data_IF_245881262610
#
_entry.id   IF_245881262610
#
_cell.length_a   1.000
_cell.length_b   1.000
_cell.length_c   1.000
_cell.angle_alpha   90.00
_cell.angle_beta   90.00
_cell.angle_gamma   90.00
#
_symmetry.space_group_name_H-M   'P 1'
#
loop_
_entity.id
_entity.type
_entity.pdbx_description
1 polymer ?
#
# COMPACT_ATOMS: atom_id res chain seq x y z
N UNK A 1 -1.27 -0.71 -12.78
CA UNK A 1 0.21 -0.45 -14.06
C UNK A 1 1.80 -1.12 -13.42
N UNK A 2 2.19 -1.26 -14.44
CA UNK A 2 3.77 -2.07 -14.15
C UNK A 2 4.82 -1.14 -14.25
N UNK A 3 5.84 -0.73 -13.59
CA UNK A 3 6.65 0.23 -13.75
C UNK A 3 7.91 -0.38 -13.40
N UNK A 4 9.46 -0.10 -13.66
CA UNK A 4 10.16 -0.24 -13.77
C UNK A 4 11.44 0.63 -13.19
N UNK A 5 11.99 0.58 -12.16
CA UNK A 5 13.08 1.30 -11.54
C UNK A 5 14.58 1.10 -11.27
N UNK A 6 15.18 2.11 -12.26
CA UNK A 6 16.89 1.80 -11.68
C UNK A 6 17.24 3.16 -10.60
N UNK A 7 17.88 2.32 -9.48
CA UNK A 7 18.08 3.39 -8.82
C UNK A 7 19.98 3.46 -8.77
N UNK A 8 20.10 4.55 -8.23
CA UNK A 8 21.65 4.92 -8.46
C UNK A 8 22.28 4.77 -7.38
N UNK A 9 22.13 3.50 -6.50
CA UNK A 9 23.20 3.20 -5.12
C UNK A 9 24.45 3.20 -5.97
N UNK A 10 25.61 2.58 -5.03
CA UNK A 10 26.50 2.17 -5.40
C UNK A 10 26.90 1.67 -5.89
N UNK A 11 25.61 0.56 -6.10
CA UNK A 11 25.49 -0.66 -7.08
C UNK A 11 23.87 -0.33 -8.01
N UNK A 12 24.30 -0.40 -9.10
CA UNK A 12 23.14 -0.67 -9.49
C UNK A 12 21.93 -1.28 -9.20
N UNK A 13 20.62 -1.40 -8.81
CA UNK A 13 19.64 -2.16 -8.47
C UNK A 13 18.50 -1.91 -9.64
N UNK A 14 17.95 -2.99 -10.18
CA UNK A 14 17.23 -2.79 -10.98
C UNK A 14 15.54 -3.92 -9.78
N UNK A 15 14.46 -3.22 -9.96
CA UNK A 15 13.26 -2.64 -9.33
C UNK A 15 12.22 -3.00 -9.90
N UNK A 16 11.29 -3.94 -9.76
CA UNK A 16 10.24 -3.92 -10.65
C UNK A 16 8.86 -3.70 -9.66
N UNK A 17 7.55 -2.26 -10.26
CA UNK A 17 6.91 -2.31 -9.13
C UNK A 17 5.43 -2.92 -9.80
N UNK A 18 4.48 -3.17 -9.22
CA UNK A 18 3.28 -3.57 -9.89
C UNK A 18 2.00 -2.89 -8.76
N UNK A 19 1.41 -1.61 -9.22
CA UNK A 19 0.21 -1.40 -8.69
C UNK A 19 -1.47 -1.51 -9.23
N UNK A 20 -2.01 -1.78 -8.44
CA UNK A 20 -3.75 -2.09 -8.55
C UNK A 20 -3.97 -1.42 -7.86
N UNK A 21 -4.88 -0.95 -8.52
CA UNK A 21 -6.39 0.01 -8.01
C UNK A 21 -7.35 -0.33 -8.54
N UNK A 22 -8.38 -0.09 -7.21
CA UNK A 22 -9.74 -0.41 -7.08
C UNK A 22 -10.85 0.09 -6.82
N UNK A 23 -12.17 0.61 -7.46
CA UNK A 23 -13.03 1.06 -6.83
C UNK A 23 -14.70 0.37 -7.56
N UNK A 24 -15.33 0.57 -6.61
CA UNK A 24 -16.51 0.13 -6.74
C UNK A 24 -17.47 0.43 -6.16
N UNK A 25 -18.40 0.51 -6.64
CA UNK A 25 -20.07 1.25 -5.53
C UNK A 25 -21.14 0.09 -5.89
N UNK A 26 -21.66 -0.62 -4.86
CA UNK A 26 -22.90 -1.26 -4.38
C UNK A 26 -24.12 -0.84 -4.01
N UNK A 27 -24.91 -1.66 -4.01
CA UNK A 27 -26.44 -1.47 -3.16
C UNK A 27 -27.17 0.18 -3.24
N UNK A 28 -26.98 0.14 -5.21
CA UNK A 28 -27.39 1.43 -5.33
C UNK A 28 -26.79 2.88 -4.92
N UNK A 29 -25.64 2.49 -4.38
CA UNK A 29 -24.74 3.86 -3.80
C UNK A 29 -24.58 4.00 -2.44
N UNK A 30 -25.19 2.75 -1.73
CA UNK A 30 -25.02 2.56 0.12
C UNK A 30 -23.72 2.09 0.35
N UNK A 31 -22.99 1.40 -0.74
CA UNK A 31 -21.56 0.56 -0.32
C UNK A 31 -20.65 1.41 -1.61
N UNK A 32 -19.90 1.66 -0.66
CA UNK A 32 -18.64 2.02 -1.89
C UNK A 32 -17.17 1.12 -1.40
N UNK A 33 -16.51 0.02 -2.09
CA UNK A 33 -15.36 -0.14 -2.05
C UNK A 33 -14.27 0.40 -2.87
N UNK A 34 -12.87 0.58 -2.33
CA UNK A 34 -11.45 0.92 -2.84
C UNK A 34 -10.74 0.96 -2.25
N UNK A 35 -9.51 1.11 -2.97
CA UNK A 35 -7.89 0.55 -2.35
C UNK A 35 -7.74 0.91 -3.37
N UNK A 36 -6.04 0.43 -2.49
CA UNK A 36 -4.74 0.32 -3.85
C UNK A 36 -3.99 -1.23 -3.30
N UNK A 37 -3.16 -1.51 -4.11
CA UNK A 37 -1.92 -2.54 -3.77
C UNK A 37 -1.04 -2.38 -4.43
N UNK A 38 0.29 -1.99 -3.58
CA UNK A 38 1.78 -2.09 -4.18
C UNK A 38 2.67 -3.02 -4.19
N UNK A 39 3.38 -3.66 -5.11
CA UNK A 39 4.31 -4.49 -5.10
C UNK A 39 5.36 -4.64 -5.41
N UNK A 40 6.44 -4.61 -4.46
CA UNK A 40 7.64 -4.36 -5.67
C UNK A 40 9.03 -4.16 -4.70
N UNK A 41 10.07 -4.13 -5.41
CA UNK A 41 11.14 -5.06 -5.00
C UNK A 41 12.15 -3.81 -4.67
N UNK A 42 12.84 -4.14 -3.81
CA UNK A 42 14.21 -3.17 -3.12
C UNK A 42 15.40 -3.74 -3.27
N UNK A 43 16.02 -2.71 -3.27
CA UNK A 43 17.62 -3.34 -2.74
C UNK A 43 17.96 -4.06 -1.24
N UNK A 44 18.57 -5.01 -1.20
CA UNK A 44 18.79 -4.96 0.44
C UNK A 44 19.86 -4.00 1.55
N UNK A 45 20.54 -3.48 0.51
CA UNK A 45 21.25 -2.30 0.73
C UNK A 45 20.72 -1.21 1.44
N UNK A 46 20.05 -0.63 0.67
CA UNK A 46 19.35 0.43 1.10
C UNK A 46 18.35 0.18 2.77
N UNK A 47 18.42 -0.93 3.37
CA UNK A 47 17.84 -0.63 4.35
C UNK A 47 18.75 -2.07 5.52
N UNK A 48 19.72 -2.35 5.01
CA UNK A 48 21.12 -2.92 5.57
C UNK A 48 22.53 -3.04 5.31
N UNK A 49 22.57 -1.85 4.62
CA UNK A 49 23.88 -1.01 4.54
C UNK A 49 24.59 -1.93 3.32
N UNK A 50 25.64 -1.21 3.10
CA UNK A 50 26.16 -1.34 1.54
C UNK A 50 27.06 -2.79 1.34
N UNK A 51 26.99 -3.64 2.56
CA UNK A 51 27.42 -5.07 2.30
C UNK A 51 26.34 -6.04 2.22
N UNK A 52 24.69 -5.74 2.48
CA UNK A 52 24.29 -6.60 2.19
C UNK A 52 23.52 -6.97 0.93
N UNK A 53 23.19 -7.90 0.19
CA UNK A 53 22.88 -9.06 -0.52
C UNK A 53 21.79 -9.41 -0.95
N UNK A 54 20.99 -9.00 -2.19
CA UNK A 54 19.91 -9.33 -2.74
C UNK A 54 18.72 -8.51 -2.42
N UNK A 55 17.56 -8.59 -2.66
CA UNK A 55 16.43 -8.08 -2.94
C UNK A 55 15.32 -8.27 -1.61
N UNK A 56 14.41 -7.26 -1.07
CA UNK A 56 13.61 -7.35 -0.35
C UNK A 56 12.39 -6.94 -1.42
N UNK A 57 11.42 -7.94 -0.93
CA UNK A 57 9.92 -7.94 -1.43
C UNK A 57 9.39 -6.65 -0.44
N UNK A 58 8.84 -5.76 -0.91
CA UNK A 58 7.35 -5.04 -0.58
C UNK A 58 6.29 -5.03 -0.79
N UNK A 59 5.65 -4.80 0.08
CA UNK A 59 4.32 -4.60 0.02
C UNK A 59 3.36 -3.66 0.61
N UNK A 60 2.09 -2.94 0.10
CA UNK A 60 1.67 -1.87 0.76
C UNK A 60 0.02 -2.46 0.08
N UNK A 61 -0.79 -2.04 1.04
CA UNK A 61 -2.21 -2.12 0.34
C UNK A 61 -3.18 -1.48 1.48
N UNK A 62 -4.48 -0.15 0.69
CA UNK A 62 -4.72 0.13 1.68
C UNK A 62 -6.53 -0.15 1.57
N UNK A 63 -7.05 -1.53 1.13
CA UNK A 63 -8.14 -1.58 1.37
C UNK A 63 -9.12 -0.72 1.96
N UNK A 64 -10.41 0.09 1.38
CA UNK A 64 -11.22 0.68 2.14
C UNK A 64 -12.48 0.36 1.66
N UNK A 65 -13.31 0.14 2.47
CA UNK A 65 -15.06 0.35 2.88
C UNK A 65 -15.94 1.10 3.37
N UNK A 66 -16.67 1.81 2.75
CA UNK A 66 -17.80 3.00 3.20
C UNK A 66 -18.86 2.74 3.11
N UNK A 67 -20.06 2.66 4.10
CA UNK A 67 -21.18 2.78 4.22
C UNK A 67 -21.54 4.12 3.69
N UNK A 68 -22.64 4.85 2.67
CA UNK A 68 -23.06 6.10 2.16
C UNK A 68 -24.38 6.10 3.38
N UNK A 69 -24.15 7.03 4.76
CA UNK A 69 -25.59 7.46 5.31
C UNK A 69 -26.26 7.91 4.42
N UNK A 70 -25.80 9.03 4.09
CA UNK A 70 -26.13 10.05 3.04
C UNK A 70 -25.68 10.18 1.74
N UNK A 71 -25.75 10.78 0.56
CA UNK A 71 -25.28 11.15 -0.73
C UNK A 71 -23.89 12.12 -0.29
N UNK A 72 -23.64 12.69 1.06
CA UNK A 72 -22.54 13.39 1.40
C UNK A 72 -22.11 13.11 2.87
N UNK A 73 -22.33 12.22 3.47
CA UNK A 73 -21.91 11.95 4.71
C UNK A 73 -21.84 10.27 4.77
N UNK A 74 -20.28 9.60 4.58
CA UNK A 74 -20.23 8.06 5.05
C UNK A 74 -19.71 7.50 6.43
N UNK A 75 -19.96 6.32 6.70
CA UNK A 75 -18.66 5.80 7.78
C UNK A 75 -17.83 4.72 6.99
N UNK A 76 -16.78 4.57 7.70
CA UNK A 76 -16.29 3.35 6.75
C UNK A 76 -15.07 2.85 7.56
N UNK A 77 -14.56 2.02 7.28
CA UNK A 77 -13.02 1.72 7.65
C UNK A 77 -11.89 1.52 6.28
N UNK A 78 -10.74 2.17 6.37
CA UNK A 78 -9.51 1.29 6.18
C UNK A 78 -8.89 0.64 6.54
N UNK A 79 -8.16 -0.24 6.08
CA UNK A 79 -6.88 -1.27 6.87
C UNK A 79 -5.27 -1.29 6.37
N UNK A 80 -4.45 -0.61 6.86
CA UNK A 80 -3.55 -0.14 6.36
C UNK A 80 -2.61 -1.54 6.13
N UNK A 81 -2.07 -2.46 5.00
CA UNK A 81 -1.43 -3.43 5.12
C UNK A 81 0.11 -3.61 4.57
N UNK A 82 0.67 -3.84 5.27
CA UNK A 82 1.81 -3.80 4.91
C UNK A 82 2.86 -4.65 5.31
N UNK A 83 3.91 -4.69 4.53
CA UNK A 83 4.91 -6.09 4.65
C UNK A 83 6.41 -5.71 4.40
N UNK A 84 7.66 -5.06 5.04
CA UNK A 84 8.84 -4.75 4.73
C UNK A 84 8.82 -3.23 4.66
N UNK A 85 7.60 -2.31 5.31
CA UNK A 85 7.29 -0.91 5.03
C UNK A 85 7.28 0.02 5.74
N UNK A 86 6.44 -0.61 6.64
CA UNK A 86 6.16 -0.16 8.16
C UNK A 86 7.82 -0.34 8.99
N UNK A 87 8.20 0.55 9.84
CA UNK A 87 9.62 -0.05 10.60
C UNK A 87 10.47 -0.82 9.56
N UNK A 88 10.89 -0.72 8.27
CA UNK A 88 11.53 -1.26 7.56
C UNK A 88 13.12 -1.21 8.04
N UNK A 89 13.67 0.09 8.83
CA UNK A 89 14.97 -0.37 8.93
C UNK A 89 15.08 -0.63 10.50
N UNK A 90 14.21 -1.24 11.06
CA UNK A 90 13.99 -2.09 12.33
C UNK A 90 13.93 -3.49 12.19
N UNK A 91 12.35 -4.10 11.88
CA UNK A 91 12.56 -5.26 11.52
C UNK A 91 11.68 -5.62 10.54
N UNK A 92 11.63 -6.67 9.36
CA UNK A 92 10.78 -7.01 8.40
C UNK A 92 9.95 -7.84 9.32
N UNK A 93 8.44 -7.14 9.42
CA UNK A 93 7.25 -8.09 9.56
C UNK A 93 5.98 -7.15 8.73
N UNK A 94 4.91 -8.22 8.56
CA UNK A 94 3.85 -7.30 8.23
C UNK A 94 3.33 -6.73 9.46
N UNK A 95 2.12 -5.61 8.98
CA UNK A 95 1.28 -4.77 9.87
C UNK A 95 0.20 -5.04 9.10
N UNK A 96 -0.95 -5.12 9.95
CA UNK A 96 -2.52 -4.88 9.65
C UNK A 96 -2.93 -3.77 10.42
N UNK A 97 -3.32 -2.28 10.21
CA UNK A 97 -3.28 -1.47 11.23
C UNK A 97 -4.73 -1.27 10.82
N UNK A 98 -5.84 -1.15 11.19
CA UNK A 98 -7.42 -1.21 10.77
C UNK A 98 -7.48 0.85 11.35
N UNK A 99 -8.31 1.22 10.68
CA UNK A 99 -8.94 2.82 10.78
C UNK A 99 -10.16 2.67 10.59
N UNK A 100 -11.16 3.11 11.55
CA UNK A 100 -12.26 4.21 11.33
C UNK A 100 -12.55 5.24 11.09
N UNK A 101 -13.57 5.69 10.47
CA UNK A 101 -13.28 7.04 9.47
C UNK A 101 -14.96 6.98 9.35
N UNK A 102 -14.75 8.78 9.31
CA UNK A 102 -16.04 9.37 8.63
C UNK A 102 -15.60 10.25 7.51
N UNK A 103 -16.56 9.96 6.24
CA UNK A 103 -16.19 10.96 5.13
C UNK A 103 -17.46 11.94 4.69
N UNK A 104 -16.54 12.86 4.49
CA UNK A 104 -18.02 14.29 3.91
C UNK A 104 -17.56 14.33 2.06
N UNK A 105 -18.54 14.40 1.51
CA UNK A 105 -18.74 14.47 -0.15
C UNK A 105 -19.19 15.79 -0.22
N UNK A 106 -18.38 17.17 -0.83
CA UNK A 106 -18.83 18.30 -1.13
C UNK A 106 -19.91 18.17 -2.25
#
# INVERSE_FOLDING_TARGET
YVAYKLNAFNDVSHDAQWTVTWNATFADGKLSLGGFMDLWTEDASFTEGPTADGKKLVFLSEPQIWYNITPNFSLGSEIELSYNFVNKFAESKFFAIPTLATKWNF
#
